data_IF_362897425379
#
_entry.id   IF_362897425379
#
_cell.length_a   1.000
_cell.length_b   1.000
_cell.length_c   1.000
_cell.angle_alpha   90.00
_cell.angle_beta   90.00
_cell.angle_gamma   90.00
#
_symmetry.space_group_name_H-M   'P 1'
#
loop_
_entity.id
_entity.type
_entity.pdbx_description
1 polymer ?
#
# COMPACT_ATOMS: atom_id res chain seq x y z
N UNK A 1 -43.70 -25.43 11.15
CA UNK A 1 -42.84 -26.05 10.33
C UNK A 1 -41.63 -25.93 10.67
N UNK A 2 -41.02 -26.11 11.71
CA UNK A 2 -40.59 -28.02 12.06
C UNK A 2 -40.16 -28.86 11.02
N UNK A 3 -38.68 -28.83 10.88
CA UNK A 3 -38.15 -30.37 10.94
C UNK A 3 -36.52 -30.44 10.52
N UNK A 4 -35.61 -30.56 11.51
CA UNK A 4 -35.18 -31.68 11.21
C UNK A 4 -33.30 -32.14 10.59
N UNK A 5 -32.75 -32.29 10.65
CA UNK A 5 -31.27 -33.12 10.91
C UNK A 5 -30.26 -32.81 10.91
N UNK A 6 -28.97 -32.82 12.26
CA UNK A 6 -28.45 -33.45 12.94
C UNK A 6 -28.09 -34.48 12.03
N UNK A 7 -27.08 -35.00 11.85
CA UNK A 7 -26.32 -36.05 12.02
C UNK A 7 -24.63 -36.01 12.53
N UNK A 8 -24.71 -36.62 13.40
CA UNK A 8 -23.45 -36.59 14.78
C UNK A 8 -22.19 -37.93 14.08
N UNK A 9 -20.55 -37.22 14.34
CA UNK A 9 -20.18 -38.52 14.55
C UNK A 9 -19.15 -39.43 13.45
N UNK A 10 -17.84 -39.56 13.71
CA UNK A 10 -17.27 -40.90 13.86
C UNK A 10 -15.72 -40.49 14.17
N UNK A 11 -15.28 -40.44 15.30
CA UNK A 11 -13.93 -40.56 16.17
C UNK A 11 -13.24 -42.18 15.20
N UNK A 12 -12.41 -42.08 15.01
CA UNK A 12 -11.41 -43.46 15.24
C UNK A 12 -10.01 -42.85 15.48
N UNK A 13 -9.63 -43.41 16.25
CA UNK A 13 -8.39 -43.78 16.70
C UNK A 13 -7.95 -45.27 16.78
N UNK A 14 -6.77 -45.33 16.33
CA UNK A 14 -6.02 -46.93 16.08
C UNK A 14 -4.31 -46.14 16.15
N UNK A 15 -3.36 -46.09 16.61
CA UNK A 15 -2.97 -47.31 17.63
C UNK A 15 -1.27 -47.53 16.93
N UNK A 16 -0.86 -47.11 17.93
CA UNK A 16 0.78 -47.89 17.70
C UNK A 16 1.37 -49.10 16.94
N UNK A 17 2.56 -48.67 16.38
CA UNK A 17 3.53 -49.71 16.76
C UNK A 17 4.90 -48.69 16.32
N UNK A 18 5.98 -48.80 17.05
CA UNK A 18 7.56 -48.23 17.02
C UNK A 18 8.13 -49.61 17.04
N UNK A 19 9.10 -49.85 16.15
CA UNK A 19 10.28 -50.46 16.72
C UNK A 19 11.74 -50.04 16.97
N UNK A 20 11.61 -50.32 18.27
CA UNK A 20 13.21 -49.91 18.35
C UNK A 20 14.35 -50.55 17.51
N UNK A 21 15.26 -49.23 17.41
CA UNK A 21 16.61 -50.20 16.91
C UNK A 21 17.76 -49.36 17.89
N UNK A 22 18.43 -50.57 17.94
CA UNK A 22 19.80 -50.14 18.59
C UNK A 22 20.92 -49.47 18.06
N UNK A 23 21.25 -48.76 19.27
CA UNK A 23 22.30 -47.54 19.58
C UNK A 23 23.69 -48.62 19.15
N UNK A 24 24.39 -48.14 17.95
CA UNK A 24 25.72 -47.72 17.63
C UNK A 24 27.01 -47.01 18.21
N UNK A 25 28.11 -47.25 19.18
CA UNK A 25 28.59 -46.30 19.81
C UNK A 25 29.24 -45.10 18.80
N UNK A 26 29.29 -43.89 19.72
CA UNK A 26 29.76 -42.47 19.38
C UNK A 26 31.90 -42.85 19.36
N UNK A 27 32.11 -42.55 17.81
CA UNK A 27 33.41 -42.06 17.97
C UNK A 27 33.61 -40.80 18.05
N UNK A 28 34.44 -39.63 18.43
CA UNK A 28 34.10 -38.39 17.84
C UNK A 28 34.28 -37.63 16.66
N UNK A 29 33.42 -37.03 16.55
CA UNK A 29 33.11 -36.08 15.50
C UNK A 29 34.54 -35.26 14.88
N UNK A 30 34.96 -35.72 14.26
CA UNK A 30 36.03 -34.70 13.57
C UNK A 30 35.12 -33.77 12.44
N UNK A 31 35.36 -32.41 12.59
CA UNK A 31 34.84 -31.28 12.10
C UNK A 31 34.44 -31.62 10.50
N UNK A 32 33.03 -32.01 10.10
CA UNK A 32 33.23 -32.08 8.63
C UNK A 32 32.72 -30.38 8.46
N UNK A 33 34.00 -30.35 7.47
CA UNK A 33 33.83 -28.59 6.34
C UNK A 33 32.67 -28.98 5.57
N UNK A 34 31.71 -28.03 5.64
CA UNK A 34 30.46 -28.38 4.64
C UNK A 34 31.29 -28.46 2.91
N UNK A 35 31.21 -29.53 2.54
CA UNK A 35 31.69 -29.78 1.34
C UNK A 35 30.82 -28.86 0.02
N UNK A 36 31.71 -28.59 -0.77
CA UNK A 36 31.59 -28.08 -1.91
C UNK A 36 30.18 -27.83 -2.96
N UNK A 37 29.93 -29.32 -2.86
CA UNK A 37 28.69 -29.43 -3.39
C UNK A 37 27.11 -28.81 -2.41
N UNK A 38 27.42 -29.00 -0.94
CA UNK A 38 26.50 -28.20 -0.26
C UNK A 38 26.56 -26.84 -0.22
N UNK A 39 27.12 -26.19 -0.58
CA UNK A 39 27.16 -24.37 -1.24
C UNK A 39 26.86 -23.85 -2.38
N UNK A 40 27.32 -25.22 -3.41
CA UNK A 40 26.75 -24.41 -4.40
C UNK A 40 25.22 -24.68 -4.69
N UNK A 41 24.59 -25.60 -4.14
CA UNK A 41 22.98 -26.11 -3.94
C UNK A 41 22.67 -24.75 -3.19
N UNK A 42 23.30 -24.41 -1.94
CA UNK A 42 22.45 -23.24 -1.36
C UNK A 42 22.82 -21.61 -2.37
N UNK A 43 23.68 -21.77 -2.85
CA UNK A 43 23.77 -20.50 -3.69
C UNK A 43 22.56 -20.50 -5.03
N UNK A 44 22.40 -21.65 -5.87
CA UNK A 44 21.83 -21.88 -6.55
C UNK A 44 20.18 -21.64 -5.60
N UNK A 45 19.50 -22.10 -4.61
CA UNK A 45 18.66 -21.61 -4.01
C UNK A 45 18.19 -20.46 -4.08
N UNK A 46 19.72 -19.62 -3.67
CA UNK A 46 19.60 -18.43 -3.09
C UNK A 46 18.78 -17.79 -4.93
N UNK A 47 19.70 -17.56 -5.62
CA UNK A 47 19.55 -17.18 -6.73
C UNK A 47 18.62 -16.70 -6.96
N UNK A 48 17.65 -18.28 -7.49
CA UNK A 48 16.52 -18.44 -7.93
C UNK A 48 15.66 -17.99 -6.74
N UNK A 49 15.44 -17.67 -5.31
CA UNK A 49 14.66 -16.67 -4.70
C UNK A 49 14.84 -15.37 -4.88
N UNK A 50 16.04 -14.87 -5.27
CA UNK A 50 16.44 -13.45 -5.40
C UNK A 50 15.55 -13.03 -6.73
N UNK A 51 15.93 -13.87 -7.81
CA UNK A 51 15.32 -13.18 -8.76
C UNK A 51 14.28 -13.79 -8.78
N UNK A 52 13.27 -14.74 -7.88
CA UNK A 52 11.73 -14.63 -7.84
C UNK A 52 11.34 -13.38 -6.90
N UNK A 53 11.91 -12.73 -6.27
CA UNK A 53 12.10 -11.54 -5.68
C UNK A 53 11.64 -10.85 -6.50
N UNK A 54 12.91 -10.47 -7.44
CA UNK A 54 13.20 -9.41 -8.15
C UNK A 54 11.91 -9.13 -9.35
N UNK A 55 11.55 -10.72 -10.10
CA UNK A 55 10.71 -10.26 -10.89
C UNK A 55 8.89 -10.63 -10.31
N UNK A 56 9.04 -10.70 -8.89
CA UNK A 56 7.57 -10.70 -8.33
C UNK A 56 7.60 -9.07 -8.09
N UNK A 57 8.74 -7.98 -7.89
CA UNK A 57 8.56 -6.97 -7.68
C UNK A 57 8.23 -6.45 -8.80
N UNK A 58 9.19 -6.51 -10.20
CA UNK A 58 8.59 -6.04 -11.58
C UNK A 58 7.39 -6.28 -11.71
N UNK A 59 6.76 -7.69 -11.37
CA UNK A 59 5.60 -8.22 -11.86
C UNK A 59 4.25 -7.39 -10.92
N UNK A 60 4.50 -6.79 -9.63
CA UNK A 60 3.81 -6.15 -8.98
C UNK A 60 3.39 -4.61 -9.30
N UNK A 61 4.73 -4.46 -10.04
CA UNK A 61 4.90 -3.03 -10.41
C UNK A 61 4.48 -3.12 -12.12
N UNK A 62 4.20 -4.35 -12.62
CA UNK A 62 3.66 -4.18 -14.02
C UNK A 62 2.29 -4.02 -14.11
N UNK A 63 1.79 -5.22 -12.51
CA UNK A 63 0.37 -5.72 -12.82
C UNK A 63 -0.35 -4.60 -12.12
N UNK A 64 -0.03 -4.13 -11.00
CA UNK A 64 -0.89 -3.39 -10.00
C UNK A 64 -0.61 -2.01 -10.68
N UNK A 65 0.11 -1.71 -11.83
CA UNK A 65 0.37 -0.21 -12.60
C UNK A 65 -1.00 -0.17 -13.70
N UNK A 66 -1.78 -0.96 -13.96
CA UNK A 66 -3.23 -0.78 -14.98
C UNK A 66 -2.65 -0.15 -15.89
N UNK A 67 -1.06 0.33 -16.59
CA UNK A 67 -0.74 0.49 -17.94
C UNK A 67 -1.25 0.34 -19.11
N UNK A 68 -1.18 -0.98 -18.62
CA UNK A 68 -2.05 -1.71 -20.06
C UNK A 68 -3.60 -0.78 -20.43
N UNK A 69 -4.09 -0.06 -19.48
CA UNK A 69 -5.40 0.74 -20.34
C UNK A 69 -5.24 1.79 -20.99
N UNK A 70 -3.40 2.64 -20.42
CA UNK A 70 -3.65 3.77 -20.96
C UNK A 70 -3.05 3.34 -22.34
N UNK A 71 -2.24 1.88 -22.46
CA UNK A 71 -1.45 1.42 -24.37
C UNK A 71 -2.74 1.07 -24.49
N UNK A 72 -3.77 0.65 -24.28
CA UNK A 72 -5.16 -0.44 -24.75
C UNK A 72 -5.92 1.27 -25.39
N UNK A 73 -5.22 2.50 -25.43
CA UNK A 73 -6.37 3.08 -26.18
C UNK A 73 -7.57 3.84 -25.16
N UNK A 74 -8.17 2.80 -24.31
CA UNK A 74 -9.22 3.29 -23.58
C UNK A 74 -8.79 4.46 -22.66
N UNK A 75 -7.70 5.08 -22.44
CA UNK A 75 -7.31 6.87 -21.88
C UNK A 75 -7.19 7.43 -23.03
N UNK A 76 -7.90 8.68 -22.84
CA UNK A 76 -7.83 9.78 -23.77
C UNK A 76 -6.71 10.68 -22.92
N UNK A 77 -5.22 11.11 -23.67
CA UNK A 77 -4.61 12.07 -23.30
C UNK A 77 -5.14 13.56 -23.43
N UNK A 78 -4.49 14.10 -23.00
CA UNK A 78 -5.29 15.39 -23.05
C UNK A 78 -4.17 16.38 -23.41
N UNK A 79 -4.50 17.41 -24.43
CA UNK A 79 -3.69 18.04 -25.36
C UNK A 79 -3.46 19.57 -24.35
N UNK A 80 -4.09 19.78 -23.52
CA UNK A 80 -3.74 20.62 -22.29
C UNK A 80 -2.30 20.46 -21.74
N UNK A 81 -1.37 20.91 -21.45
CA UNK A 81 0.40 21.00 -20.82
C UNK A 81 -0.04 21.12 -19.50
N UNK A 82 0.36 20.21 -18.61
CA UNK A 82 0.44 20.80 -17.37
C UNK A 82 2.07 21.61 -16.75
N UNK A 83 1.54 22.61 -16.32
CA UNK A 83 3.02 23.66 -16.15
C UNK A 83 3.38 24.24 -14.69
N UNK A 84 4.31 24.89 -14.63
CA UNK A 84 4.32 24.86 -12.71
C UNK A 84 3.15 25.66 -12.26
N UNK A 85 2.55 26.91 -13.30
CA UNK A 85 1.28 27.59 -12.77
C UNK A 85 0.28 26.56 -12.45
N UNK A 86 -0.27 25.33 -12.69
CA UNK A 86 -0.65 24.40 -12.47
C UNK A 86 -0.17 23.75 -11.14
N UNK A 87 0.69 24.18 -10.96
CA UNK A 87 0.86 23.94 -9.61
C UNK A 87 0.12 24.01 -8.28
N UNK A 88 -0.33 23.15 -7.30
CA UNK A 88 -1.19 23.59 -5.84
C UNK A 88 -0.35 23.49 -5.22
N UNK A 89 -0.75 25.05 -4.37
CA UNK A 89 -0.04 25.39 -3.28
C UNK A 89 0.21 23.89 -2.21
N UNK A 90 1.28 23.65 -1.36
CA UNK A 90 1.61 23.04 -0.18
C UNK A 90 0.25 22.47 0.47
N UNK A 91 -0.13 23.19 0.90
CA UNK A 91 -1.26 22.65 1.62
C UNK A 91 -2.00 21.51 1.17
N UNK A 92 -2.92 21.05 0.61
CA UNK A 92 -3.36 19.76 0.48
C UNK A 92 -2.25 18.28 0.60
N UNK A 93 -0.91 18.59 0.21
CA UNK A 93 0.04 17.93 0.00
C UNK A 93 -0.28 16.76 1.32
N UNK A 94 -0.37 17.93 3.09
CA UNK A 94 -0.08 17.22 3.85
C UNK A 94 -1.32 16.60 4.35
N UNK A 95 -2.77 17.05 3.87
CA UNK A 95 -4.01 16.50 4.16
C UNK A 95 -3.79 15.04 3.13
N UNK A 96 -3.70 15.25 1.91
CA UNK A 96 -3.74 13.97 0.93
C UNK A 96 -2.74 12.76 1.51
N UNK A 97 -1.54 13.22 1.96
CA UNK A 97 -0.59 12.29 2.95
C UNK A 97 -1.59 11.75 4.13
N UNK A 98 -1.73 12.57 5.10
CA UNK A 98 -2.43 12.07 6.52
C UNK A 98 -3.54 11.11 5.96
N UNK A 99 -4.48 11.88 5.40
CA UNK A 99 -5.84 10.99 5.08
C UNK A 99 -5.71 9.66 4.01
N UNK A 100 -4.61 9.81 3.39
CA UNK A 100 -4.02 8.41 2.41
C UNK A 100 -3.50 7.45 3.37
N UNK A 101 -2.76 7.98 4.48
CA UNK A 101 -2.74 6.77 5.02
C UNK A 101 -3.66 5.78 5.69
N UNK A 102 -4.68 5.92 5.88
CA UNK A 102 -6.36 5.10 6.27
C UNK A 102 -6.77 4.93 5.28
N UNK A 103 -6.56 5.24 3.88
CA UNK A 103 -6.98 4.74 2.70
C UNK A 103 -6.55 3.46 2.42
N UNK A 104 -4.73 3.41 2.65
CA UNK A 104 -3.63 1.99 2.57
C UNK A 104 -4.37 1.24 3.66
N UNK A 105 -4.18 1.59 4.86
CA UNK A 105 -5.05 1.17 5.58
C UNK A 105 -6.09 -0.20 5.81
N UNK A 106 -7.20 0.94 5.15
CA UNK A 106 -8.21 0.05 4.82
C UNK A 106 -8.27 -0.87 3.11
N UNK A 107 -7.08 -0.84 3.01
CA UNK A 107 -6.71 -1.79 1.30
C UNK A 107 -5.80 -2.89 2.48
N UNK A 108 -5.23 -2.43 3.16
CA UNK A 108 -4.11 -3.49 3.96
C UNK A 108 -4.62 -5.16 4.27
N UNK A 109 -3.78 -5.76 3.79
CA UNK A 109 -4.60 -7.58 4.23
C UNK A 109 -4.68 -7.92 5.71
N UNK A 110 -3.33 -6.44 6.27
CA UNK A 110 -3.37 -7.23 7.74
C UNK A 110 -4.47 -6.75 8.25
N UNK A 111 -4.38 -7.39 9.68
CA UNK A 111 -5.36 -6.98 10.79
C UNK A 111 -5.21 -5.52 11.55
N UNK A 112 -6.46 -4.40 10.96
CA UNK A 112 -6.19 -3.56 11.42
C UNK A 112 -6.57 -3.45 12.35
N UNK A 113 -6.72 -4.35 13.74
CA UNK A 113 -7.25 -4.01 15.11
C UNK A 113 -5.92 -4.28 15.72
N UNK A 114 -5.01 -5.38 15.34
CA UNK A 114 -3.74 -5.67 15.16
C UNK A 114 -2.81 -4.07 15.56
N UNK A 115 -3.24 -3.24 14.21
CA UNK A 115 -2.29 -2.47 13.54
C UNK A 115 -2.62 -1.35 14.85
N UNK A 116 -3.96 -1.20 15.42
CA UNK A 116 -4.08 -0.24 16.12
C UNK A 116 -3.37 -0.32 17.38
N UNK A 117 -3.85 -1.46 18.13
CA UNK A 117 -3.33 -1.76 19.22
C UNK A 117 -1.93 -1.86 19.68
N UNK A 118 -0.68 -1.69 18.61
CA UNK A 118 0.37 -1.43 18.46
C UNK A 118 0.99 -0.12 17.85
N UNK A 119 -0.03 0.72 17.77
CA UNK A 119 0.25 2.07 16.68
C UNK A 119 1.60 2.46 16.65
N UNK A 120 1.44 3.27 18.54
CA UNK A 120 2.52 3.79 18.92
C UNK A 120 3.82 3.21 18.82
N UNK A 121 3.86 1.88 18.61
CA UNK A 121 5.31 1.51 18.38
C UNK A 121 5.57 1.51 17.03
N UNK A 122 4.32 0.92 16.15
CA UNK A 122 4.53 0.55 14.44
C UNK A 122 4.77 2.18 13.86
N UNK A 123 4.70 3.16 14.70
CA UNK A 123 5.28 4.61 14.09
C UNK A 123 6.55 4.93 14.63
N UNK A 124 7.10 4.51 15.24
CA UNK A 124 8.19 4.28 15.83
C UNK A 124 9.84 4.53 14.69
N UNK A 125 10.58 5.20 14.67
CA UNK A 125 11.69 4.73 13.99
C UNK A 125 11.98 3.52 13.74
N UNK A 126 12.32 2.72 11.98
CA UNK A 126 12.82 1.50 11.78
C UNK A 126 11.28 0.61 11.54
N UNK A 127 10.27 0.69 12.37
CA UNK A 127 8.76 0.34 12.51
C UNK A 127 8.37 0.23 11.02
N UNK A 128 7.30 -0.59 10.80
CA UNK A 128 6.83 -0.25 8.96
C UNK A 128 6.08 0.72 8.96
N UNK A 129 5.50 1.19 9.76
CA UNK A 129 4.07 2.48 10.10
C UNK A 129 5.48 4.09 10.48
N UNK A 130 6.48 3.99 10.11
CA UNK A 130 7.11 5.03 10.87
C UNK A 130 6.89 6.42 9.75
N UNK A 131 6.46 6.05 8.60
CA UNK A 131 6.18 7.07 7.81
C UNK A 131 4.43 7.29 7.69
N UNK A 132 3.37 7.06 8.46
CA UNK A 132 2.65 7.03 8.73
C UNK A 132 1.44 7.93 9.66
N UNK A 133 2.35 9.15 9.30
CA UNK A 133 1.88 10.19 10.32
C UNK A 133 0.21 10.91 10.58
N UNK A 134 -0.04 9.98 9.45
CA UNK A 134 -2.04 10.73 9.53
C UNK A 134 -2.19 9.83 10.67
N UNK A 135 -1.54 8.56 10.92
CA UNK A 135 -2.30 7.39 11.90
C UNK A 135 -2.33 7.73 13.56
N UNK A 136 -1.26 8.61 13.65
CA UNK A 136 -0.58 9.30 15.54
C UNK A 136 -1.41 9.85 16.18
N UNK A 137 -1.95 9.28 17.11
CA UNK A 137 -2.92 9.28 17.71
C UNK A 137 -4.43 9.56 17.64
N UNK A 138 -4.57 8.44 16.30
CA UNK A 138 -5.65 7.71 15.73
C UNK A 138 -6.37 6.66 16.73
N UNK A 139 -7.77 6.63 16.82
CA UNK A 139 -8.44 5.53 17.51
C UNK A 139 -8.93 4.89 16.54
N UNK A 140 -9.05 3.68 16.16
CA UNK A 140 -10.04 2.65 15.21
C UNK A 140 -11.14 1.85 16.10
N UNK A 141 -12.16 3.46 15.92
CA UNK A 141 -13.81 2.78 16.33
C UNK A 141 -14.66 1.74 15.68
N UNK A 142 -14.55 1.63 14.51
CA UNK A 142 -15.31 0.15 13.93
C UNK A 142 -14.63 0.06 12.84
N UNK A 143 -15.33 -1.54 12.17
CA UNK A 143 -14.54 -2.42 10.95
C UNK A 143 -15.90 -2.99 10.19
N UNK A 144 -15.77 -2.30 9.11
CA UNK A 144 -17.05 -2.54 8.53
C UNK A 144 -16.88 -3.55 7.37
N UNK A 145 -17.60 -4.65 6.82
CA UNK A 145 -17.58 -5.55 6.09
C UNK A 145 -19.10 -5.36 5.28
N UNK A 146 -18.54 -5.55 4.11
CA UNK A 146 -19.51 -5.35 3.06
C UNK A 146 -20.09 -6.68 2.61
N UNK A 147 -20.89 -7.64 3.11
CA UNK A 147 -21.34 -8.95 2.35
C UNK A 147 -21.32 -9.15 0.85
N UNK A 148 -21.96 -8.17 -0.28
CA UNK A 148 -21.66 -8.26 -1.45
C UNK A 148 -20.76 -8.17 -2.40
N UNK A 149 -19.66 -7.16 -1.90
CA UNK A 149 -18.59 -6.40 -2.72
C UNK A 149 -17.24 -6.59 -1.76
N UNK A 150 -17.24 -7.01 -0.60
CA UNK A 150 -16.18 -7.83 -0.22
C UNK A 150 -15.40 -6.16 0.54
N UNK A 151 -16.22 -4.92 0.27
CA UNK A 151 -15.83 -3.83 0.85
C UNK A 151 -15.18 -4.03 2.24
N UNK A 152 -14.38 -3.23 2.91
CA UNK A 152 -14.14 -3.12 4.07
C UNK A 152 -14.50 -1.85 4.49
N UNK A 153 -14.80 -1.09 5.37
CA UNK A 153 -14.60 0.26 5.77
C UNK A 153 -13.99 0.38 7.03
N UNK A 154 -12.94 1.46 7.38
CA UNK A 154 -12.34 1.68 8.98
C UNK A 154 -12.98 2.91 9.21
N UNK A 155 -13.85 2.83 10.39
CA UNK A 155 -13.90 4.25 10.70
C UNK A 155 -13.15 4.80 11.60
N UNK A 156 -12.44 5.68 11.75
CA UNK A 156 -11.07 6.57 12.93
C UNK A 156 -11.00 7.49 13.10
N UNK A 157 -11.66 7.64 14.51
CA UNK A 157 -11.61 9.16 15.06
C UNK A 157 -9.83 9.49 15.04
N UNK A 158 -10.12 10.95 14.83
CA UNK A 158 -8.58 11.53 15.06
C UNK A 158 -9.23 12.63 16.06
N UNK A 159 -8.76 12.40 17.79
CA UNK A 159 -8.80 13.46 18.65
C UNK A 159 -8.48 15.04 18.72
N UNK A 160 -7.45 14.64 18.29
CA UNK A 160 -6.44 15.86 17.92
C UNK A 160 -7.06 17.03 17.01
N UNK A 161 -7.20 16.32 16.13
CA UNK A 161 -8.45 16.94 14.55
C UNK A 161 -9.36 17.33 14.67
N UNK A 162 -10.34 16.98 15.84
CA UNK A 162 -11.41 16.56 15.91
C UNK A 162 -12.18 16.22 14.74
N UNK A 163 -11.47 14.56 13.78
CA UNK A 163 -11.72 14.32 13.04
C UNK A 163 -12.50 12.91 12.90
N UNK A 164 -13.42 12.45 12.27
CA UNK A 164 -13.83 10.95 12.01
C UNK A 164 -13.45 11.23 10.81
N UNK A 165 -12.17 9.85 10.37
CA UNK A 165 -12.12 9.37 9.62
C UNK A 165 -12.85 8.26 8.46
N UNK A 166 -13.57 8.09 7.52
CA UNK A 166 -14.39 6.57 6.88
C UNK A 166 -12.96 6.63 6.19
N UNK A 167 -12.24 5.70 5.66
CA UNK A 167 -11.92 4.74 4.57
C UNK A 167 -12.06 3.78 4.24
N UNK A 168 -12.63 3.66 2.82
CA UNK A 168 -12.96 2.40 2.32
C UNK A 168 -12.26 1.40 1.40
N UNK A 169 -12.19 0.58 1.51
CA UNK A 169 -11.32 -0.48 0.62
C UNK A 169 -12.39 -0.84 -0.64
N UNK A 170 -11.89 -1.28 -1.81
CA UNK A 170 -12.11 -2.25 -2.74
C UNK A 170 -11.42 -3.61 -2.63
N UNK A 171 -11.90 -4.52 -2.06
CA UNK A 171 -10.86 -5.78 -2.32
C UNK A 171 -10.75 -6.54 -3.43
N UNK A 172 -10.05 -6.43 -4.23
CA UNK A 172 -9.18 -6.80 -5.56
C UNK A 172 -9.33 -8.47 -5.19
N UNK A 173 -9.56 -9.19 -5.70
CA UNK A 173 -9.33 -10.36 -5.13
C UNK A 173 -7.80 -10.75 -5.99
N UNK A 174 -6.41 -10.98 -5.30
CA UNK A 174 -5.70 -10.78 -5.76
C UNK A 174 -4.62 -11.83 -7.26
N UNK A 175 -5.87 -12.62 -7.63
CA UNK A 175 -5.99 -13.42 -9.02
C UNK A 175 -7.06 -13.52 -9.89
N UNK A 176 -7.27 -13.04 -10.92
CA UNK A 176 -8.48 -13.19 -11.84
C UNK A 176 -9.21 -12.98 -12.37
N UNK A 177 -10.22 -11.45 -11.44
CA UNK A 177 -11.25 -11.33 -11.40
C UNK A 177 -11.05 -9.97 -11.55
N UNK A 178 -10.90 -9.04 -11.89
CA UNK A 178 -11.24 -7.50 -12.57
C UNK A 178 -12.34 -6.58 -11.50
N UNK A 179 -11.91 -6.86 -10.61
CA UNK A 179 -13.10 -5.85 -9.77
C UNK A 179 -12.49 -4.45 -8.91
N UNK A 180 -12.83 -4.02 -9.82
CA UNK A 180 -13.03 -2.10 -9.10
C UNK A 180 -11.56 -1.48 -8.00
N UNK A 181 -11.74 -0.01 -8.99
CA UNK A 181 -11.13 0.46 -8.20
C UNK A 181 -11.50 1.83 -8.46
N UNK A 182 -11.30 2.93 -8.18
CA UNK A 182 -12.19 4.57 -8.54
C UNK A 182 -12.50 4.62 -10.23
N UNK A 183 -13.37 3.97 -10.44
CA UNK A 183 -13.63 4.37 -11.54
C UNK A 183 -14.84 5.33 -11.64
N UNK A 184 -14.88 5.97 -13.30
CA UNK A 184 -16.39 7.26 -13.62
C UNK A 184 -17.54 5.98 -12.86
N UNK A 185 -18.51 6.67 -11.56
CA UNK A 185 -19.40 5.91 -10.57
C UNK A 185 -20.16 5.86 -11.45
N UNK A 186 -20.70 7.11 -12.57
CA UNK A 186 -22.20 7.02 -13.21
C UNK A 186 -22.14 7.54 -14.61
N UNK A 187 -23.35 7.98 -15.10
CA UNK A 187 -23.21 9.02 -16.40
C UNK A 187 -23.22 10.11 -15.75
N UNK A 188 -24.00 11.16 -16.64
CA UNK A 188 -23.93 12.71 -16.69
C UNK A 188 -25.29 13.13 -15.56
N UNK A 189 -26.16 11.89 -16.15
CA UNK A 189 -27.03 12.57 -15.06
C UNK A 189 -27.04 12.33 -13.63
N UNK A 190 -25.86 11.21 -13.13
CA UNK A 190 -25.85 11.26 -11.65
C UNK A 190 -23.95 12.43 -11.56
N UNK A 191 -23.91 12.51 -12.50
CA UNK A 191 -22.51 13.53 -12.08
C UNK A 191 -23.17 14.63 -12.03
N UNK A 192 -24.21 15.01 -12.46
CA UNK A 192 -24.82 16.61 -12.49
C UNK A 192 -25.73 16.89 -11.07
N UNK A 193 -26.32 15.37 -11.18
CA UNK A 193 -27.17 15.24 -9.49
C UNK A 193 -26.23 15.39 -8.65
N UNK A 194 -24.63 15.18 -8.65
CA UNK A 194 -23.57 15.65 -7.46
C UNK A 194 -23.28 17.06 -7.71
N UNK A 195 -22.57 17.10 -8.12
CA UNK A 195 -22.76 18.85 -8.43
C UNK A 195 -23.57 19.87 -8.15
N UNK A 196 -25.16 19.70 -8.19
CA UNK A 196 -26.03 20.01 -8.07
C UNK A 196 -26.29 20.51 -6.47
N UNK A 197 -25.62 18.83 -5.77
CA UNK A 197 -26.32 18.86 -4.37
C UNK A 197 -25.23 19.47 -3.62
N UNK A 198 -23.59 19.56 -4.45
CA UNK A 198 -22.47 20.41 -3.92
C UNK A 198 -22.82 21.63 -3.78
N UNK A 199 -23.29 22.40 -4.93
CA UNK A 199 -23.22 23.15 -5.20
C UNK A 199 -24.64 24.08 -4.33
N UNK A 200 -25.91 23.43 -3.53
CA UNK A 200 -26.80 23.87 -2.71
C UNK A 200 -26.59 23.53 -1.89
N UNK A 201 -25.79 22.99 -1.39
CA UNK A 201 -24.96 22.82 0.46
C UNK A 201 -24.29 23.49 0.20
N UNK A 202 -23.29 24.72 -0.96
CA UNK A 202 -22.59 25.02 0.00
C UNK A 202 -23.46 26.61 -0.26
N UNK A 203 -24.56 26.91 -0.93
CA UNK A 203 -25.72 28.06 -0.88
C UNK A 203 -25.83 27.69 0.94
N UNK A 204 -26.28 26.98 1.37
CA UNK A 204 -26.36 26.49 2.69
C UNK A 204 -26.29 27.77 3.45
N UNK A 205 -27.25 28.13 4.44
CA UNK A 205 -26.64 29.32 5.54
C UNK A 205 -26.13 29.00 6.88
N UNK A 206 -25.94 27.47 6.76
CA UNK A 206 -24.83 26.83 8.13
C UNK A 206 -23.79 27.13 7.84
N UNK A 207 -22.83 28.15 7.03
CA UNK A 207 -21.15 28.57 6.77
C UNK A 207 -20.44 26.60 6.63
N UNK A 208 -20.93 25.50 6.52
CA UNK A 208 -20.02 24.39 6.62
C UNK A 208 -19.27 24.90 4.81
N UNK A 209 -17.94 24.31 5.23
CA UNK A 209 -17.06 23.94 4.38
C UNK A 209 -17.00 22.67 3.56
N UNK A 210 -17.12 22.65 2.35
CA UNK A 210 -17.21 21.33 1.57
C UNK A 210 -15.99 21.50 0.58
N UNK A 211 -15.20 20.84 0.32
CA UNK A 211 -14.20 20.59 -0.41
C UNK A 211 -13.60 18.91 -0.64
N UNK A 212 -14.03 18.64 -2.13
CA UNK A 212 -13.67 17.12 -2.49
C UNK A 212 -12.47 17.26 -3.35
N UNK A 213 -11.50 16.06 -3.44
CA UNK A 213 -10.50 16.06 -4.12
C UNK A 213 -10.59 14.88 -4.93
N UNK A 214 -9.74 14.92 -6.34
CA UNK A 214 -9.83 13.07 -6.98
C UNK A 214 -8.37 13.52 -7.44
N UNK A 215 -7.35 12.59 -6.76
CA UNK A 215 -6.08 12.27 -7.04
C UNK A 215 -5.99 11.66 -8.47
N UNK A 216 -5.32 11.51 -9.49
CA UNK A 216 -4.94 10.89 -10.08
C UNK A 216 -3.51 10.82 -10.56
N UNK A 217 -3.14 9.54 -11.23
CA UNK A 217 -1.36 10.18 -10.95
C UNK A 217 -0.93 9.74 -12.46
N UNK A 218 0.41 9.43 -12.65
CA UNK A 218 1.09 9.69 -14.15
C UNK A 218 0.97 8.15 -14.42
N UNK A 219 1.09 7.75 -15.58
CA UNK A 219 0.18 6.58 -15.72
C UNK A 219 -0.44 5.93 -14.93
N UNK A 220 -1.57 6.01 -14.41
CA UNK A 220 -2.44 5.29 -14.04
C UNK A 220 -3.80 5.55 -14.97
N UNK A 221 -4.17 4.07 -15.40
CA UNK A 221 -5.11 4.87 -16.34
C UNK A 221 -6.33 3.92 -15.93
N UNK A 222 -6.59 3.83 -14.33
CA UNK A 222 -7.66 3.60 -13.63
C UNK A 222 -9.11 3.97 -14.10
N UNK A 223 -8.60 6.02 -13.00
CA UNK A 223 -9.57 6.33 -13.51
C UNK A 223 -10.50 6.57 -14.96
N UNK A 224 -9.76 5.99 -15.87
CA UNK A 224 -10.51 6.15 -17.13
C UNK A 224 -11.31 5.16 -17.84
N UNK A 225 -12.06 4.03 -16.59
CA UNK A 225 -12.69 3.12 -16.36
C UNK A 225 -14.00 3.52 -15.76
N UNK A 226 -15.16 3.27 -16.40
CA UNK A 226 -15.57 2.91 -17.78
C UNK A 226 -15.20 3.57 -18.63
N UNK A 227 -14.81 3.76 -20.23
CA UNK A 227 -14.51 4.56 -20.95
C UNK A 227 -15.67 5.36 -20.42
N UNK A 228 -15.41 7.04 -20.92
CA UNK A 228 -16.41 8.22 -21.11
C UNK A 228 -17.20 8.18 -22.62
N UNK A 229 -16.63 7.30 -23.30
CA UNK A 229 -17.69 7.24 -24.69
C UNK A 229 -18.50 6.14 -24.50
N UNK A 230 -18.61 5.57 -23.46
CA UNK A 230 -19.68 4.48 -22.66
C UNK A 230 -20.54 5.71 -22.00
N UNK A 231 -20.74 6.47 -22.06
CA UNK A 231 -21.53 7.25 -21.22
C UNK A 231 -21.08 7.84 -19.20
N UNK A 232 -20.15 7.17 -18.88
CA UNK A 232 -19.78 7.17 -17.88
C UNK A 232 -18.87 8.36 -17.70
N UNK A 233 -18.76 9.45 -16.55
CA UNK A 233 -18.16 10.63 -16.36
C UNK A 233 -17.80 10.83 -14.36
N UNK A 234 -16.61 11.58 -14.45
CA UNK A 234 -16.45 12.08 -13.35
C UNK A 234 -17.37 12.87 -13.26
N UNK A 235 -17.67 12.73 -11.40
CA UNK A 235 -18.48 13.38 -10.70
C UNK A 235 -17.49 15.05 -10.27
N UNK A 236 -16.01 14.75 -9.82
CA UNK A 236 -15.14 15.33 -8.96
C UNK A 236 -14.92 16.76 -9.93
N UNK A 237 -15.08 17.79 -9.19
CA UNK A 237 -14.42 18.72 -10.47
C UNK A 237 -12.86 19.52 -10.15
N UNK A 238 -12.30 19.18 -8.45
CA UNK A 238 -11.20 18.93 -7.52
C UNK A 238 -10.36 17.86 -8.30
N UNK A 239 -9.96 18.00 -9.43
CA UNK A 239 -9.25 17.24 -9.79
C UNK A 239 -7.56 17.90 -9.91
N UNK A 240 -6.42 16.39 -9.12
CA UNK A 240 -5.64 16.53 -9.01
C UNK A 240 -4.48 15.69 -9.85
N UNK A 241 -3.38 16.13 -10.44
CA UNK A 241 -2.52 15.04 -11.38
C UNK A 241 -1.33 15.31 -10.62
N UNK A 242 -0.90 14.05 -10.18
CA UNK A 242 0.26 13.51 -9.30
C UNK A 242 1.52 13.26 -10.34
N UNK A 243 2.71 14.13 -10.48
CA UNK A 243 4.14 13.20 -11.30
C UNK A 243 4.84 13.77 -10.63
N UNK A 244 5.90 12.75 -10.08
CA UNK A 244 7.03 12.27 -9.56
C UNK A 244 7.58 13.33 -8.03
N UNK A 245 5.99 13.52 -7.37
CA UNK A 245 6.48 14.95 -6.58
C UNK A 245 5.39 16.03 -6.37
N UNK A 246 4.58 16.12 -7.46
CA UNK A 246 3.99 17.38 -7.84
C UNK A 246 2.66 16.95 -8.08
N UNK A 247 1.55 18.09 -7.04
CA UNK A 247 0.40 18.06 -7.83
C UNK A 247 0.01 18.99 -8.47
N UNK A 248 -0.67 18.69 -9.55
CA UNK A 248 -0.67 19.50 -10.24
C UNK A 248 -2.68 19.49 -10.87
N UNK A 249 -3.32 21.24 -10.45
CA UNK A 249 -4.34 21.35 -10.57
C UNK A 249 -4.69 21.14 -11.92
N UNK A 250 -5.99 20.11 -12.08
CA UNK A 250 -6.38 19.95 -13.82
C UNK A 250 -7.23 21.21 -13.83
N UNK A 251 -7.53 21.62 -15.23
CA UNK A 251 -8.08 22.48 -15.12
C UNK A 251 -9.56 21.77 -15.65
N UNK A 252 -11.05 22.70 -15.52
CA UNK A 252 -12.10 21.95 -15.29
C UNK A 252 -12.60 21.54 -16.81
N UNK A 253 -12.02 22.13 -17.72
CA UNK A 253 -12.32 21.53 -18.79
C UNK A 253 -11.85 20.14 -19.54
N UNK A 254 -11.01 19.95 -18.26
CA UNK A 254 -10.20 18.81 -18.55
C UNK A 254 -9.94 17.48 -17.68
N UNK A 255 -11.03 17.59 -17.13
CA UNK A 255 -11.33 16.48 -15.55
C UNK A 255 -12.00 15.55 -16.39
N UNK A 256 -12.08 15.11 -17.59
CA UNK A 256 -12.45 13.98 -18.13
C UNK A 256 -11.54 13.05 -18.71
N UNK A 257 -10.02 13.88 -18.73
CA UNK A 257 -8.73 13.08 -19.05
C UNK A 257 -7.84 12.67 -18.01
N UNK A 258 -7.60 12.08 -18.28
CA UNK A 258 -6.72 11.30 -17.18
C UNK A 258 -5.14 10.88 -17.69
N UNK A 259 -4.54 11.19 -18.47
CA UNK A 259 -3.25 11.33 -18.87
C UNK A 259 -2.84 12.39 -19.55
N UNK A 260 -1.64 13.18 -18.74
CA UNK A 260 -1.38 14.39 -19.17
C UNK A 260 -0.15 14.80 -19.72
N UNK A 261 0.36 15.35 -20.68
CA UNK A 261 1.66 15.69 -20.76
C UNK A 261 1.89 17.13 -19.39
N UNK A 262 3.25 16.88 -19.10
CA UNK A 262 3.57 17.91 -17.99
C UNK A 262 5.06 18.28 -18.17
N UNK A 263 5.33 19.64 -18.60
CA UNK A 263 6.04 20.56 -19.24
C UNK A 263 7.79 19.47 -18.34
N UNK A 264 8.44 19.47 -19.24
CA UNK A 264 9.64 18.80 -18.72
C UNK A 264 10.38 19.71 -18.80
N UNK A 265 10.75 21.24 -18.69
CA UNK A 265 11.46 21.87 -18.63
C UNK A 265 11.85 22.55 -17.56
N UNK A 266 10.46 22.28 -16.42
CA UNK A 266 10.30 21.98 -14.78
C UNK A 266 11.07 20.70 -14.48
N UNK A 267 11.97 20.05 -15.28
CA UNK A 267 12.66 18.41 -14.82
C UNK A 267 14.36 19.11 -14.68
N UNK A 268 14.35 20.48 -13.99
CA UNK A 268 15.36 20.72 -13.06
C UNK A 268 14.47 20.27 -11.56
N UNK A 269 14.80 18.92 -11.21
CA UNK A 269 14.17 17.84 -10.66
C UNK A 269 13.65 18.66 -9.57
N UNK A 270 12.36 19.52 -9.41
CA UNK A 270 12.18 20.42 -8.24
C UNK A 270 12.08 19.84 -6.91
N UNK A 271 13.30 20.52 -6.09
CA UNK A 271 14.03 20.42 -5.36
C UNK A 271 13.92 18.60 -5.04
N UNK A 272 14.23 17.65 -5.77
CA UNK A 272 14.87 16.35 -5.37
C UNK A 272 15.41 16.94 -3.86
N UNK A 273 14.45 16.83 -2.72
CA UNK A 273 14.28 17.48 -1.65
C UNK A 273 15.93 17.19 -1.06
N UNK A 274 16.76 18.37 -1.38
CA UNK A 274 18.50 17.68 -1.78
C UNK A 274 18.63 16.87 -0.46
N UNK A 275 18.73 15.82 -1.15
CA UNK A 275 19.18 14.70 -0.49
C UNK A 275 20.61 15.12 -0.41
N UNK A 276 21.05 15.40 0.79
CA UNK A 276 21.96 16.26 1.14
C UNK A 276 22.93 14.95 1.29
N UNK A 277 23.54 14.98 0.26
CA UNK A 277 24.72 13.81 -0.02
C UNK A 277 25.88 15.31 0.87
N UNK A 278 25.66 15.71 1.91
CA UNK A 278 27.08 16.03 3.01
C UNK A 278 26.35 14.90 3.94
N UNK A 279 26.88 13.57 3.58
CA UNK A 279 27.43 12.94 4.48
C UNK A 279 29.21 13.20 4.88
N UNK A 280 29.58 14.25 5.66
CA UNK A 280 30.24 13.91 7.03
C UNK A 280 29.83 13.84 8.30
N UNK A 281 30.05 12.99 8.30
CA UNK A 281 30.24 12.72 10.31
C UNK A 281 29.45 12.41 11.17
N UNK A 282 28.78 11.13 11.48
CA UNK A 282 28.65 10.18 12.65
C UNK A 282 27.57 10.08 13.67
N UNK A 283 26.84 10.65 13.11
CA UNK A 283 25.22 10.69 13.59
C UNK A 283 23.68 11.02 12.38
N UNK A 284 23.82 9.71 11.38
CA UNK A 284 22.85 9.83 10.63
C UNK A 284 21.85 9.59 11.20
N UNK A 285 20.86 9.86 11.58
CA UNK A 285 19.82 10.21 11.24
C UNK A 285 19.68 10.55 9.97
N UNK A 286 19.26 9.82 9.20
CA UNK A 286 18.70 9.84 7.87
C UNK A 286 17.11 10.35 7.68
N UNK A 287 17.21 11.87 7.99
CA UNK A 287 16.09 12.81 7.37
C UNK A 287 16.25 12.10 5.97
N UNK A 288 15.46 10.93 5.52
CA UNK A 288 15.01 11.00 4.32
C UNK A 288 13.65 12.23 3.86
N UNK A 289 13.93 12.58 3.01
CA UNK A 289 13.19 14.12 3.13
C UNK A 289 11.90 13.02 2.64
N UNK A 290 10.40 13.87 3.75
CA UNK A 290 9.31 12.90 3.62
C UNK A 290 8.44 12.49 2.46
N UNK A 291 8.15 11.89 2.09
CA UNK A 291 7.71 11.74 0.89
C UNK A 291 6.58 12.73 0.96
N UNK A 292 6.70 13.67 0.21
CA UNK A 292 5.66 14.68 0.07
C UNK A 292 4.01 14.07 -0.71
N UNK A 293 4.00 13.13 -1.31
CA UNK A 293 2.96 12.58 -1.62
C UNK A 293 1.90 12.17 -1.49
N UNK A 294 0.34 11.86 -1.59
CA UNK A 294 -0.55 11.49 -0.95
C UNK A 294 -0.21 9.86 -0.73
N UNK A 295 -0.94 9.53 0.36
CA UNK A 295 -0.72 8.40 0.01
C UNK A 295 -1.72 7.61 -0.29
N UNK A 296 -2.08 5.89 -0.21
CA UNK A 296 -3.41 5.79 -0.84
C UNK A 296 -3.46 5.83 -2.17
N UNK A 297 -4.09 4.06 -2.61
CA UNK A 297 -4.10 3.53 -4.24
C UNK A 297 -3.17 2.88 -4.89
N UNK A 298 -3.44 1.89 -5.68
CA UNK A 298 -2.93 0.97 -6.38
C UNK A 298 -1.50 1.43 -6.95
N UNK A 299 -1.67 2.53 -7.70
CA UNK A 299 -0.49 3.20 -8.51
C UNK A 299 0.52 3.77 -7.63
N UNK A 300 -0.02 3.87 -5.93
CA UNK A 300 1.29 5.06 -5.30
C UNK A 300 2.11 4.43 -5.03
N UNK A 301 2.38 3.30 -5.40
CA UNK A 301 3.76 2.35 -4.96
C UNK A 301 4.49 2.90 -6.08
N UNK A 302 4.32 3.45 -7.15
CA UNK A 302 5.31 3.65 -7.94
C UNK A 302 6.67 4.77 -7.05
N UNK A 303 7.97 4.48 -7.54
CA UNK A 303 8.88 4.30 -6.54
C UNK A 303 9.00 4.24 -4.77
N UNK A 304 7.78 4.13 -4.73
CA UNK A 304 7.87 3.59 -2.95
C UNK A 304 8.12 2.12 -3.01
N UNK A 305 8.77 2.11 -1.54
CA UNK A 305 9.39 0.59 -1.10
C UNK A 305 7.38 0.24 -0.30
N UNK A 306 6.89 0.27 -0.68
CA UNK A 306 5.55 -0.44 -0.15
C UNK A 306 5.85 -2.20 -0.12
N UNK A 307 6.66 -2.43 -1.26
CA UNK A 307 7.07 -3.87 -0.83
C UNK A 307 7.69 -3.88 0.06
N UNK A 308 8.67 -3.11 0.83
CA UNK A 308 9.58 -2.91 1.98
C UNK A 308 8.56 -2.91 3.21
N UNK A 309 7.26 -2.21 3.48
CA UNK A 309 6.60 -1.82 4.05
C UNK A 309 5.43 -3.56 4.38
N UNK A 310 5.43 -3.19 3.45
CA UNK A 310 4.40 -5.21 3.34
C UNK A 310 5.32 -5.95 3.88
N UNK A 311 6.72 -6.25 3.44
CA UNK A 311 7.54 -7.36 4.09
C UNK A 311 7.78 -7.02 5.40
N UNK A 312 7.68 -5.81 5.62
CA UNK A 312 8.12 -5.71 7.18
C UNK A 312 7.03 -5.86 7.96
N UNK A 313 5.51 -5.89 7.55
CA UNK A 313 4.52 -6.41 8.39
C UNK A 313 3.97 -7.48 8.33
N UNK A 314 4.74 -8.08 7.18
CA UNK A 314 4.60 -9.51 7.12
C UNK A 314 5.08 -10.41 7.75
N UNK A 315 6.25 -10.01 8.44
CA UNK A 315 6.99 -10.45 9.55
C UNK A 315 6.54 -10.62 10.45
N UNK A 316 5.55 -9.26 11.24
CA UNK A 316 5.41 -9.14 12.04
C UNK A 316 3.75 -10.32 12.28
N UNK A 317 2.91 -10.36 11.01
CA UNK A 317 2.29 -11.71 10.72
C UNK A 317 3.02 -13.16 11.33
N UNK A 318 4.27 -13.42 10.49
CA UNK A 318 5.17 -14.79 10.73
C UNK A 318 5.14 -14.84 11.86
N UNK A 319 5.67 -13.44 12.50
CA UNK A 319 5.68 -13.67 14.55
C UNK A 319 4.61 -13.79 15.15
N UNK A 320 3.15 -14.29 14.77
CA UNK A 320 1.90 -14.50 14.90
C UNK A 320 1.59 -15.62 15.40
N UNK A 321 2.25 -16.14 14.75
CA UNK A 321 1.49 -18.28 14.00
C UNK A 321 1.65 -18.88 15.39
N UNK A 322 1.45 -18.01 16.66
CA UNK A 322 1.49 -18.92 17.91
C UNK A 322 -0.59 -18.96 18.04
N UNK A 323 -1.11 -18.10 17.27
CA UNK A 323 -3.02 -18.39 17.45
C UNK A 323 -2.87 -17.07 18.06
N UNK A 324 -2.60 -16.16 18.72
CA UNK A 324 -3.08 -15.67 19.83
C UNK A 324 -2.90 -13.96 18.99
N UNK A 325 -4.30 -13.54 19.10
CA UNK A 325 -4.37 -12.29 18.67
C UNK A 325 -4.17 -10.62 18.82
N UNK A 326 -2.74 -10.93 19.86
CA UNK A 326 -2.13 -9.78 19.91
C UNK A 326 -0.27 -10.10 19.43
N UNK A 327 0.41 -9.29 19.42
CA UNK A 327 1.98 -9.37 18.99
C UNK A 327 2.11 -9.19 20.86
N UNK A 328 2.47 -10.99 21.27
CA UNK A 328 2.87 -11.26 22.55
C UNK A 328 4.05 -10.79 22.97
N UNK A 329 3.87 -10.55 24.01
CA UNK A 329 5.47 -9.94 24.78
C UNK A 329 6.46 -10.24 24.15
N UNK A 330 7.48 -8.66 23.79
CA UNK A 330 8.86 -8.79 23.21
C UNK A 330 8.54 -8.96 22.00
N UNK A 331 7.57 -8.93 21.31
CA UNK A 331 7.37 -8.66 19.72
C UNK A 331 8.11 -7.76 19.31
N UNK A 332 8.78 -6.70 19.80
CA UNK A 332 9.23 -5.32 18.85
C UNK A 332 11.07 -5.56 19.09
N UNK A 333 11.40 -6.47 20.10
CA UNK A 333 12.57 -6.91 20.52
C UNK A 333 12.82 -8.25 18.87
N UNK A 334 12.02 -9.12 19.06
CA UNK A 334 11.88 -10.04 18.06
C UNK A 334 11.95 -9.58 16.86
N UNK A 335 11.33 -8.59 16.10
CA UNK A 335 11.47 -7.69 15.32
C UNK A 335 12.30 -7.10 14.51
N UNK A 336 13.19 -6.25 15.57
CA UNK A 336 14.25 -5.63 15.45
C UNK A 336 15.40 -6.62 15.18
N UNK A 337 15.91 -7.84 15.83
CA UNK A 337 16.39 -8.77 15.38
C UNK A 337 16.26 -9.45 14.54
N UNK A 338 15.56 -9.84 14.08
CA UNK A 338 14.59 -10.21 12.47
C UNK A 338 15.54 -9.06 11.34
N UNK A 339 15.22 -7.79 11.57
CA UNK A 339 15.56 -6.93 10.45
C UNK A 339 17.18 -6.92 10.52
N UNK A 340 17.91 -6.79 11.67
CA UNK A 340 19.13 -6.29 12.23
C UNK A 340 19.65 -7.81 11.38
N UNK A 341 19.28 -9.13 11.27
CA UNK A 341 19.67 -10.02 10.98
C UNK A 341 19.42 -10.27 9.46
N UNK A 342 18.36 -9.46 8.61
CA UNK A 342 18.08 -9.45 7.51
C UNK A 342 19.22 -8.32 6.84
N UNK A 343 19.40 -7.49 7.15
CA UNK A 343 20.42 -5.85 6.81
C UNK A 343 21.48 -6.59 6.61
N UNK A 344 22.21 -7.83 8.15
CA UNK A 344 23.70 -8.35 7.93
C UNK A 344 24.01 -9.38 6.61
N UNK A 345 22.69 -10.22 6.36
CA UNK A 345 22.57 -10.81 5.19
C UNK A 345 22.76 -10.07 4.08
N UNK A 346 22.05 -9.19 3.99
CA UNK A 346 22.36 -8.47 2.59
C UNK A 346 23.22 -7.77 2.22
N UNK A 347 23.90 -7.50 3.61
CA UNK A 347 25.72 -7.12 3.52
C UNK A 347 26.85 -8.23 2.74
N UNK A 348 26.00 -9.17 3.49
CA UNK A 348 26.93 -10.50 3.20
C UNK A 348 27.17 -10.99 1.85
N UNK A 349 26.27 -10.59 1.14
CA UNK A 349 25.53 -11.29 -0.18
C UNK A 349 26.54 -10.29 -1.58
N UNK A 350 26.89 -9.16 -0.67
CA UNK A 350 27.54 -7.98 -1.67
C UNK A 350 26.44 -7.46 -2.59
N UNK A 351 26.55 -6.59 -3.23
CA UNK A 351 25.55 -6.00 -4.26
C UNK A 351 25.40 -6.87 -5.70
N UNK A 352 24.12 -7.16 -5.92
CA UNK A 352 23.70 -7.90 -7.12
C UNK A 352 24.41 -7.44 -8.33
N UNK A 353 25.14 -8.57 -8.62
CA UNK A 353 25.92 -8.49 -10.28
C UNK A 353 25.63 -7.88 -11.04
N UNK A 354 25.69 -6.56 -11.36
CA UNK A 354 24.97 -6.31 -13.10
C UNK A 354 25.85 -7.01 -13.66
N UNK A 355 24.50 -8.15 -14.33
CA UNK A 355 25.29 -9.03 -15.93
C UNK A 355 24.28 -8.56 -16.74
#
# INVERSE_FOLDING_TARGET
MEKIMSSTSRLKTLSDKSPQKSSPVSLPERGNAPTTKKLVKARRIQDLTDTKGLLRETLLEKFCNYRWIITSGMTKRSLYELTRKDTHPDTPYKLLSDIGCFAEMAHCIFNARLIWSHIDSLLQPNFPLYYYRGLRGSRLENIIYGKKADIRALVVHRPAEKQTVIAFSVNIPLCGEEKVMVKRPGNSALANLYKNSIADFKRSPKNLSYVDYSVRMNNDGVPSLPPAFAGFHHMITNVLYLRKGVLYHVPTSQIEFCDFYVDSDDSQDPISPSIGRELKNDSIELHLPQPLYPRGGHMYYFERAVARTWNKMSSLETAEKGGNESLGQGWETRYIKRLNYAERKSKSLGPPSTR
#
